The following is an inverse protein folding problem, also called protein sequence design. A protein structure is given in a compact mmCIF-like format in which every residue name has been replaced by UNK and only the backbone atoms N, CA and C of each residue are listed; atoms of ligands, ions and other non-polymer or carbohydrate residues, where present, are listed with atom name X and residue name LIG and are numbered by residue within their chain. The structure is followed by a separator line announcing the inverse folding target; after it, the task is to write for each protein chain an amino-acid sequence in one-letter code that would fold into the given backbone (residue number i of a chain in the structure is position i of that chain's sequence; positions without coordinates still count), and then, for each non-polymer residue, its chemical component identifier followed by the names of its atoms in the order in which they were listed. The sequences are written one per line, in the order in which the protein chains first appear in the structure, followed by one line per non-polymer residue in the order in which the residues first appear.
data_IF_495797566886
#
_entry.id   IF_495797566886
#
_cell.length_a   1.000
_cell.length_b   1.000
_cell.length_c   1.000
_cell.angle_alpha   90.00
_cell.angle_beta   90.00
_cell.angle_gamma   90.00
#
_symmetry.space_group_name_H-M   'P 1'
#
loop_
_entity.id
_entity.type
_entity.pdbx_description
1 polymer ?
#
# COMPACT_ATOMS: atom_id res chain seq x y z
N UNK A 1 -47.91 38.74 22.68
CA UNK A 1 -46.44 38.96 23.27
C UNK A 1 -45.33 38.69 22.36
N UNK A 2 -44.58 39.15 21.33
CA UNK A 2 -43.99 38.87 20.37
C UNK A 2 -42.81 39.03 21.27
N UNK A 3 -42.44 37.54 21.12
CA UNK A 3 -40.97 37.67 21.66
C UNK A 3 -39.75 38.22 20.59
N UNK A 4 -39.19 39.59 20.90
CA UNK A 4 -38.06 39.95 19.43
C UNK A 4 -36.72 38.75 19.73
N UNK A 5 -36.32 38.12 19.08
CA UNK A 5 -35.33 37.08 18.54
C UNK A 5 -33.81 38.51 18.68
N UNK A 6 -33.08 37.72 19.71
CA UNK A 6 -32.40 38.71 19.80
C UNK A 6 -31.12 38.69 18.70
N UNK A 7 -30.39 39.52 17.96
CA UNK A 7 -29.90 39.43 17.05
C UNK A 7 -28.44 39.02 16.84
N UNK A 8 -27.78 38.81 18.12
CA UNK A 8 -26.93 38.14 18.94
C UNK A 8 -27.58 36.64 18.76
N UNK A 9 -28.21 35.93 18.69
CA UNK A 9 -28.65 34.86 18.46
C UNK A 9 -28.87 33.93 17.28
N UNK A 10 -28.76 34.60 16.12
CA UNK A 10 -28.12 34.37 14.82
C UNK A 10 -27.02 34.62 14.45
N UNK A 11 -26.01 35.42 15.18
CA UNK A 11 -24.63 35.23 14.84
C UNK A 11 -24.17 34.38 15.59
N UNK A 12 -24.68 33.82 17.12
CA UNK A 12 -23.96 32.46 17.59
C UNK A 12 -24.46 31.59 16.89
N UNK A 13 -25.30 31.07 16.17
CA UNK A 13 -26.07 29.94 15.33
C UNK A 13 -25.27 30.05 13.91
N UNK A 14 -24.61 31.34 12.95
CA UNK A 14 -23.63 31.33 12.36
C UNK A 14 -22.98 31.06 12.58
N UNK A 15 -21.99 31.33 13.28
CA UNK A 15 -21.07 31.23 14.10
C UNK A 15 -21.02 29.54 14.28
N UNK A 16 -21.67 28.63 14.67
CA UNK A 16 -21.69 27.03 14.90
C UNK A 16 -21.71 26.75 13.46
N UNK A 17 -22.93 27.00 13.06
CA UNK A 17 -23.02 26.62 11.62
C UNK A 17 -21.74 26.73 10.73
N UNK A 18 -21.00 27.77 10.64
CA UNK A 18 -19.45 27.96 10.53
C UNK A 18 -18.66 26.62 10.17
N UNK A 19 -18.31 26.88 11.59
CA UNK A 19 -17.54 25.79 12.77
C UNK A 19 -17.44 24.58 12.23
N UNK A 20 -19.01 24.08 12.32
CA UNK A 20 -19.71 22.34 11.83
C UNK A 20 -19.09 22.17 10.18
N UNK A 21 -19.61 23.49 9.77
CA UNK A 21 -19.29 23.03 8.40
C UNK A 21 -17.61 23.14 7.97
N UNK A 22 -16.64 23.64 8.76
CA UNK A 22 -15.11 23.49 8.67
C UNK A 22 -14.68 22.58 8.78
N UNK A 23 -15.35 21.76 10.25
CA UNK A 23 -15.00 20.64 10.91
C UNK A 23 -15.52 19.74 9.90
N UNK A 24 -16.55 19.33 9.50
CA UNK A 24 -17.23 18.57 8.49
C UNK A 24 -16.14 18.54 7.29
N UNK A 25 -15.84 19.56 6.72
CA UNK A 25 -14.93 19.91 5.46
C UNK A 25 -13.82 19.42 5.38
N UNK A 26 -13.01 19.42 7.12
CA UNK A 26 -11.73 19.11 7.56
C UNK A 26 -11.48 17.19 7.53
N UNK A 27 -12.71 16.90 7.70
CA UNK A 27 -12.90 15.68 7.96
C UNK A 27 -13.20 15.09 6.42
N UNK A 28 -13.71 15.21 5.88
CA UNK A 28 -13.83 14.67 4.40
C UNK A 28 -12.31 14.92 3.52
N UNK A 29 -11.89 15.95 3.78
CA UNK A 29 -10.55 16.67 3.14
C UNK A 29 -9.31 15.44 3.96
N UNK A 30 -9.49 15.22 5.08
CA UNK A 30 -8.79 14.43 5.66
C UNK A 30 -8.92 12.91 5.37
N UNK A 31 -10.03 12.31 4.99
CA UNK A 31 -10.80 11.11 5.10
C UNK A 31 -10.18 10.20 3.61
N UNK A 32 -9.35 11.71 2.82
CA UNK A 32 -8.89 11.50 1.46
C UNK A 32 -8.27 10.25 1.29
N UNK A 33 -8.14 8.74 1.17
CA UNK A 33 -7.54 8.05 0.33
C UNK A 33 -6.30 8.43 -0.16
N UNK A 34 -5.00 8.12 -0.12
CA UNK A 34 -3.67 8.28 -0.71
C UNK A 34 -4.05 8.57 -2.21
N UNK A 35 -3.16 9.27 -3.42
CA UNK A 35 -3.70 8.72 -4.67
C UNK A 35 -3.66 7.82 -5.52
N UNK A 36 -2.87 6.80 -4.54
CA UNK A 36 -3.19 5.22 -5.51
C UNK A 36 -4.87 4.65 -4.85
N UNK A 37 -5.09 4.84 -3.58
CA UNK A 37 -6.47 4.53 -3.06
C UNK A 37 -7.43 4.96 -4.12
N UNK A 38 -7.57 6.33 -4.09
CA UNK A 38 -8.91 7.25 -5.14
C UNK A 38 -8.84 6.09 -6.71
N UNK A 39 -7.31 6.33 -7.08
CA UNK A 39 -7.20 5.57 -8.83
C UNK A 39 -7.54 4.71 -8.71
N UNK A 40 -7.50 3.40 -7.45
CA UNK A 40 -8.08 2.22 -7.62
C UNK A 40 -9.27 1.81 -7.41
N UNK A 41 -9.68 3.03 -6.61
CA UNK A 41 -11.59 3.01 -6.55
C UNK A 41 -12.14 3.39 -8.01
N UNK A 42 -11.43 4.51 -8.74
CA UNK A 42 -12.16 4.45 -9.94
C UNK A 42 -11.98 4.25 -10.71
N UNK A 43 -11.06 2.50 -10.65
CA UNK A 43 -10.37 1.80 -11.51
C UNK A 43 -9.34 2.53 -12.69
N UNK A 44 -8.33 3.43 -11.86
CA UNK A 44 -7.55 4.05 -12.73
C UNK A 44 -6.30 3.34 -12.24
N UNK A 45 -5.21 3.11 -12.87
CA UNK A 45 -4.07 2.82 -12.85
C UNK A 45 -2.72 3.98 -13.02
N UNK A 46 -2.75 3.85 -11.66
CA UNK A 46 -1.56 5.67 -11.82
C UNK A 46 -0.06 4.54 -11.53
N UNK A 47 1.13 5.15 -12.42
CA UNK A 47 2.51 4.88 -12.44
C UNK A 47 3.17 4.48 -10.87
N UNK A 48 4.23 3.31 -10.59
CA UNK A 48 4.33 2.57 -9.63
C UNK A 48 5.86 3.89 -9.33
N UNK A 49 6.38 4.49 -8.31
CA UNK A 49 7.54 4.66 -8.29
C UNK A 49 8.62 3.96 -8.47
N UNK A 50 9.82 4.35 -9.14
CA UNK A 50 10.58 3.64 -9.58
C UNK A 50 11.94 4.07 -8.94
N UNK A 51 12.02 4.49 -7.73
CA UNK A 51 13.37 4.61 -6.95
C UNK A 51 13.81 3.30 -6.86
N UNK A 52 15.36 3.51 -6.48
CA UNK A 52 16.31 2.24 -6.70
C UNK A 52 16.40 2.44 -4.76
N UNK A 53 16.06 1.13 -4.42
CA UNK A 53 15.74 1.05 -2.59
C UNK A 53 17.42 -0.48 -3.01
N UNK A 54 17.96 -0.34 -1.45
CA UNK A 54 18.41 -0.94 -1.04
C UNK A 54 18.06 -2.47 -1.07
N UNK A 55 18.86 -3.84 -1.24
CA UNK A 55 18.26 -4.61 -0.56
C UNK A 55 18.83 -5.10 0.83
N UNK A 56 17.84 -5.79 1.56
CA UNK A 56 18.16 -6.34 2.96
C UNK A 56 18.90 -7.97 2.83
N UNK A 57 20.17 -7.84 3.21
CA UNK A 57 20.89 -8.58 3.37
C UNK A 57 22.00 -8.97 2.30
N UNK A 58 22.11 -7.98 1.12
CA UNK A 58 22.88 -8.13 0.21
C UNK A 58 23.45 -6.84 -0.26
N UNK A 59 24.46 -6.91 -1.00
CA UNK A 59 25.13 -5.64 -1.62
C UNK A 59 24.15 -5.00 -3.02
N UNK A 60 23.99 -3.55 -3.16
CA UNK A 60 23.35 -3.45 -4.05
C UNK A 60 21.85 -2.91 -4.14
N UNK A 61 21.37 -2.37 -4.67
CA UNK A 61 20.08 -1.84 -5.13
C UNK A 61 18.83 -2.32 -6.23
N UNK A 62 17.67 -2.30 -6.35
CA UNK A 62 16.20 -2.75 -6.76
C UNK A 62 15.50 -1.93 -7.62
N UNK A 63 15.10 -1.11 -8.69
CA UNK A 63 14.16 -0.80 -8.36
C UNK A 63 12.87 -1.33 -9.30
N UNK A 64 11.64 -0.71 -8.66
CA UNK A 64 10.23 -1.70 -9.51
C UNK A 64 10.57 -1.73 -11.37
N UNK A 65 11.55 -0.72 -12.01
CA UNK A 65 11.55 -0.03 -13.33
C UNK A 65 12.03 -2.05 -13.62
N UNK A 66 13.15 -2.51 -13.10
CA UNK A 66 14.39 -3.46 -13.25
C UNK A 66 13.41 -4.77 -13.64
N UNK A 67 11.87 -4.81 -12.69
CA UNK A 67 10.76 -5.24 -13.05
C UNK A 67 9.50 -5.59 -14.09
N UNK A 68 9.88 -4.58 -15.34
CA UNK A 68 8.84 -4.27 -16.29
C UNK A 68 8.62 -5.75 -16.63
N UNK A 69 7.40 -5.56 -17.64
CA UNK A 69 6.80 -6.84 -18.10
C UNK A 69 6.24 -7.86 -17.36
N UNK A 70 6.58 -7.90 -16.07
CA UNK A 70 6.23 -8.73 -15.01
C UNK A 70 4.66 -8.27 -13.82
N UNK A 71 4.47 -8.74 -13.23
CA UNK A 71 3.37 -8.57 -12.24
C UNK A 71 4.23 -8.43 -10.59
N UNK A 72 4.23 -7.50 -10.04
CA UNK A 72 4.97 -7.16 -8.60
C UNK A 72 3.93 -7.45 -7.79
N UNK A 73 3.76 -7.87 -6.48
CA UNK A 73 3.64 -7.39 -5.80
C UNK A 73 4.79 -7.37 -4.70
N UNK A 74 4.17 -6.25 -4.00
CA UNK A 74 4.96 -5.41 -3.25
C UNK A 74 4.65 -4.86 -1.74
N UNK A 75 5.03 -5.65 -0.87
CA UNK A 75 4.35 -5.93 0.57
C UNK A 75 5.52 -4.90 1.69
N UNK A 76 4.85 -4.22 1.90
CA UNK A 76 5.62 -3.63 2.82
C UNK A 76 5.20 -4.33 4.72
N UNK A 77 6.11 -4.15 4.86
CA UNK A 77 6.05 -5.11 6.41
C UNK A 77 7.13 -4.99 7.65
N UNK A 78 7.28 -5.19 8.63
CA UNK A 78 8.10 -5.21 9.38
C UNK A 78 8.32 -6.52 11.16
N UNK A 79 9.13 -7.00 11.04
CA UNK A 79 9.41 -8.10 11.72
C UNK A 79 8.74 -7.78 12.97
N UNK A 80 8.46 -6.75 13.42
CA UNK A 80 7.45 -6.18 14.84
C UNK A 80 5.89 -6.41 14.66
N UNK A 81 5.58 -6.53 12.87
CA UNK A 81 4.26 -6.30 13.01
C UNK A 81 3.68 -7.60 12.86
N UNK A 82 2.55 -8.03 13.96
CA UNK A 82 1.42 -9.28 14.23
C UNK A 82 1.35 -9.73 12.89
N UNK A 83 0.13 -8.50 12.46
CA UNK A 83 -0.29 -9.40 10.71
C UNK A 83 0.48 -9.37 10.03
N UNK A 84 1.45 -9.41 9.61
CA UNK A 84 2.66 -9.43 8.49
C UNK A 84 2.66 -10.71 8.86
N UNK A 85 3.31 -11.09 10.22
CA UNK A 85 3.59 -12.59 10.25
C UNK A 85 2.61 -13.46 9.73
N UNK A 86 0.67 -13.30 10.18
CA UNK A 86 -0.21 -13.69 9.57
C UNK A 86 -0.25 -13.92 8.15
N UNK A 87 0.45 -13.14 7.29
CA UNK A 87 0.31 -12.98 5.91
C UNK A 87 1.31 -13.65 5.05
N UNK A 88 2.54 -13.50 5.56
CA UNK A 88 3.54 -13.91 4.88
C UNK A 88 4.00 -15.06 4.62
N UNK A 89 3.30 -16.29 5.11
CA UNK A 89 2.94 -17.96 4.18
C UNK A 89 2.22 -17.58 3.31
N UNK A 90 1.51 -16.69 3.00
CA UNK A 90 0.67 -16.99 2.31
C UNK A 90 0.67 -16.49 0.58
N UNK A 91 1.72 -14.98 1.20
CA UNK A 91 2.55 -14.13 0.10
C UNK A 91 3.30 -15.28 -0.44
N UNK A 92 4.38 -16.01 0.30
CA UNK A 92 4.97 -17.19 -0.23
C UNK A 92 4.71 -17.75 -0.87
N UNK A 93 3.52 -18.95 -0.45
CA UNK A 93 2.82 -19.45 -1.62
C UNK A 93 2.54 -19.10 -2.74
N UNK A 94 1.97 -17.87 -3.02
CA UNK A 94 1.42 -17.51 -4.24
C UNK A 94 2.47 -16.74 -5.23
N UNK A 95 3.98 -16.65 -4.47
CA UNK A 95 5.11 -16.06 -5.08
C UNK A 95 5.81 -17.43 -5.55
N UNK A 96 5.76 -18.84 -5.15
CA UNK A 96 5.88 -20.13 -5.37
C UNK A 96 5.34 -20.75 -6.41
N UNK A 97 3.88 -20.23 -6.41
CA UNK A 97 2.81 -20.94 -7.11
C UNK A 97 2.77 -20.26 -8.54
N UNK A 98 3.35 -18.76 -8.48
CA UNK A 98 2.93 -18.09 -9.27
C UNK A 98 4.12 -17.09 -10.41
N UNK A 99 5.67 -17.43 -9.86
CA UNK A 99 7.01 -16.87 -10.43
C UNK A 99 6.85 -17.34 -11.55
N UNK A 100 6.99 -18.79 -12.16
CA UNK A 100 6.54 -19.10 -13.69
C UNK A 100 5.97 -18.47 -14.45
N UNK A 101 4.48 -17.78 -13.69
CA UNK A 101 3.58 -16.68 -14.83
C UNK A 101 3.87 -15.50 -14.89
N UNK A 102 5.12 -15.56 -14.25
CA UNK A 102 5.82 -13.73 -14.34
C UNK A 102 5.27 -13.01 -13.01
N UNK A 103 4.85 -13.89 -11.81
CA UNK A 103 4.82 -12.77 -10.73
C UNK A 103 6.16 -12.61 -10.05
N UNK A 104 6.68 -11.40 -10.00
CA UNK A 104 7.53 -11.37 -8.86
C UNK A 104 6.76 -10.80 -7.72
N UNK A 105 7.33 -10.84 -6.64
CA UNK A 105 7.07 -11.06 -4.81
C UNK A 105 8.81 -9.95 -4.53
N UNK A 106 8.14 -8.55 -3.80
CA UNK A 106 8.98 -7.67 -3.19
C UNK A 106 8.89 -7.01 -1.91
N UNK A 107 9.06 -7.85 -0.87
CA UNK A 107 9.19 -7.57 0.36
C UNK A 107 9.71 -6.06 0.78
N UNK A 108 8.89 -4.91 1.38
CA UNK A 108 9.56 -3.78 1.61
C UNK A 108 9.96 -3.74 3.36
N UNK A 109 10.90 -3.96 3.64
CA UNK A 109 11.11 -4.28 5.33
C UNK A 109 11.08 -2.56 5.97
N UNK A 110 10.03 -2.26 6.87
CA UNK A 110 10.22 -0.63 6.66
C UNK A 110 10.62 -0.47 8.49
N UNK A 111 11.47 0.33 8.61
CA UNK A 111 11.87 0.66 9.94
C UNK A 111 11.70 -0.10 10.67
N UNK A 112 13.19 -1.41 10.47
CA UNK A 112 13.47 -2.53 11.22
C UNK A 112 14.82 -2.79 11.55
N UNK A 113 15.25 -3.64 12.54
CA UNK A 113 16.03 -3.87 12.49
C UNK A 113 16.84 -5.16 11.75
N UNK A 114 18.31 -5.23 10.94
CA UNK A 114 18.40 -6.19 10.43
C UNK A 114 18.24 -7.65 10.64
N UNK A 115 18.93 -7.56 11.93
CA UNK A 115 18.98 -9.13 12.56
C UNK A 115 17.60 -9.55 12.75
N UNK A 116 16.78 -9.33 13.15
CA UNK A 116 15.48 -9.06 13.13
C UNK A 116 14.02 -9.51 12.23
N UNK A 117 14.58 -8.53 10.87
CA UNK A 117 14.25 -9.05 9.78
C UNK A 117 14.19 -10.26 8.86
N UNK A 118 16.40 -10.17 8.88
CA UNK A 118 16.89 -11.64 8.75
C UNK A 118 15.66 -13.57 9.52
N UNK A 119 15.64 -12.77 10.70
CA UNK A 119 15.30 -13.66 11.49
C UNK A 119 14.19 -14.20 10.92
N UNK A 120 12.95 -13.00 10.91
CA UNK A 120 11.88 -13.41 10.08
C UNK A 120 11.91 -13.70 9.17
N UNK A 121 12.76 -13.37 7.87
CA UNK A 121 12.94 -13.72 6.77
C UNK A 121 13.14 -15.72 6.81
N UNK A 122 13.89 -15.47 7.47
CA UNK A 122 14.54 -17.50 8.05
C UNK A 122 13.00 -18.08 8.87
N UNK A 123 12.17 -17.26 9.66
CA UNK A 123 11.74 -18.17 10.22
C UNK A 123 9.66 -18.67 8.94
N UNK A 124 9.70 -17.57 8.28
CA UNK A 124 8.79 -17.65 7.43
C UNK A 124 8.81 -18.50 6.37
N UNK A 125 10.09 -18.54 5.96
CA UNK A 125 10.91 -19.26 4.79
C UNK A 125 10.63 -18.60 3.87
N UNK A 126 10.53 -17.19 3.53
CA UNK A 126 10.67 -15.98 2.49
C UNK A 126 11.75 -16.05 1.61
N UNK A 127 11.98 -16.93 0.03
CA UNK A 127 12.34 -17.03 -0.52
C UNK A 127 12.44 -15.73 -1.92
N UNK A 128 11.56 -14.98 -1.79
CA UNK A 128 11.86 -13.29 -2.02
C UNK A 128 12.67 -12.38 -2.09
N UNK A 129 13.05 -11.35 -2.69
CA UNK A 129 13.93 -10.58 -2.35
C UNK A 129 13.31 -9.55 -1.62
N UNK A 130 13.69 -8.65 -0.34
CA UNK A 130 13.14 -8.16 0.56
C UNK A 130 14.42 -6.80 0.57
N UNK A 131 13.39 -5.78 0.03
CA UNK A 131 13.90 -4.24 0.42
C UNK A 131 13.76 -3.22 1.42
N UNK A 132 14.98 -2.28 1.75
CA UNK A 132 15.22 -1.79 3.26
C UNK A 132 14.51 -0.38 2.75
N UNK A 133 13.78 0.05 3.41
CA UNK A 133 12.35 1.00 3.49
C UNK A 133 12.49 2.02 4.90
N UNK A 134 12.62 3.32 4.96
CA UNK A 134 12.15 3.83 6.04
C UNK A 134 10.91 4.20 5.72
N UNK A 135 10.40 4.93 7.24
CA UNK A 135 8.77 4.99 7.02
C UNK A 135 8.70 6.14 6.22
N UNK A 136 9.43 7.03 6.10
CA UNK A 136 9.34 8.05 5.04
C UNK A 136 9.08 8.29 3.82
N UNK A 137 10.32 7.10 3.69
CA UNK A 137 10.37 6.90 2.16
C UNK A 137 9.08 6.16 1.82
N UNK A 138 8.18 5.25 2.42
CA UNK A 138 7.12 4.33 1.87
C UNK A 138 6.09 5.17 1.95
N UNK A 139 6.10 6.55 2.76
CA UNK A 139 4.93 7.45 2.70
C UNK A 139 5.13 8.10 1.60
N UNK A 140 6.48 9.08 1.42
CA UNK A 140 6.52 9.58 0.27
C UNK A 140 6.13 8.96 -1.09
N UNK A 141 6.16 7.67 -1.06
CA UNK A 141 6.45 7.03 -2.47
C UNK A 141 5.17 6.47 -2.68
N UNK A 142 4.32 5.60 -2.11
CA UNK A 142 3.36 4.85 -1.42
C UNK A 142 2.00 5.44 -0.92
N UNK A 143 2.40 6.25 0.11
CA UNK A 143 1.23 7.19 1.15
C UNK A 143 1.41 6.07 2.34
N UNK A 144 2.18 4.96 2.13
CA UNK A 144 2.02 4.34 3.33
C UNK A 144 1.86 4.46 4.72
N UNK A 145 0.55 4.42 5.45
CA UNK A 145 1.18 5.13 6.98
C UNK A 145 0.74 3.79 7.66
N UNK A 146 0.60 2.39 7.65
CA UNK A 146 0.39 1.34 8.49
C UNK A 146 1.04 0.32 8.13
N UNK A 147 1.39 -0.58 8.68
CA UNK A 147 1.80 -2.21 8.39
C UNK A 147 0.46 -2.99 8.71
N UNK A 148 0.13 -4.26 7.88
CA UNK A 148 0.80 -4.39 6.17
C UNK A 148 0.59 -3.50 5.63
N UNK A 149 1.07 -3.46 4.59
CA UNK A 149 0.30 -2.48 3.16
C UNK A 149 0.98 -3.38 1.92
N UNK A 150 0.18 -3.85 1.18
CA UNK A 150 0.06 -4.28 -0.55
C UNK A 150 -0.22 -3.57 -1.90
N UNK A 151 0.52 -3.79 -2.40
CA UNK A 151 0.59 -2.93 -3.72
C UNK A 151 0.59 -4.04 -4.46
N UNK A 152 -0.14 -4.19 -5.95
CA UNK A 152 0.29 -4.69 -6.89
C UNK A 152 -0.07 -3.80 -8.03
N UNK A 153 0.96 -4.01 -8.85
CA UNK A 153 1.80 -3.45 -9.86
C UNK A 153 1.71 -4.50 -11.21
N UNK A 154 1.19 -3.70 -12.21
CA UNK A 154 0.66 -4.77 -13.30
C UNK A 154 2.26 -4.52 -14.30
N UNK A 155 2.06 -5.07 -15.67
CA UNK A 155 3.37 -5.45 -16.61
C UNK A 155 3.99 -4.36 -17.30
N UNK A 156 2.53 -3.13 -17.11
CA UNK A 156 2.91 -1.46 -17.44
C UNK A 156 3.85 -0.63 -16.51
N UNK A 157 4.19 -1.20 -15.23
CA UNK A 157 4.54 -0.43 -13.76
C UNK A 157 3.44 -0.01 -13.42
N UNK A 158 2.20 0.10 -13.22
CA UNK A 158 0.86 0.84 -12.85
C UNK A 158 0.69 0.36 -11.42
N UNK A 159 0.43 0.58 -10.90
CA UNK A 159 -0.21 0.30 -9.54
C UNK A 159 -2.15 -0.08 -10.15
N UNK A 160 -2.22 -1.47 -9.88
CA UNK A 160 -3.47 -2.13 -10.53
C UNK A 160 -4.35 -2.02 -9.15
N UNK A 161 -3.52 -2.76 -8.01
CA UNK A 161 -4.60 -3.19 -7.22
C UNK A 161 -3.67 -2.67 -5.70
N UNK A 162 -4.42 -2.67 -4.74
CA UNK A 162 -3.78 -2.51 -3.26
C UNK A 162 -4.92 -2.50 -2.36
N UNK A 163 -4.01 -3.17 -1.08
CA UNK A 163 -4.59 -3.50 0.15
C UNK A 163 -4.17 -2.69 1.49
N UNK A 164 -5.15 -2.02 1.99
CA UNK A 164 -4.19 -1.20 3.50
C UNK A 164 -4.28 -2.12 4.50
N UNK A 165 -4.23 -3.26 4.60
CA UNK A 165 -4.12 -4.31 5.87
C UNK A 165 -3.74 -5.58 5.94
N UNK A 166 -3.51 -6.44 6.17
CA UNK A 166 -3.31 -7.57 5.95
C UNK A 166 -4.51 -8.16 4.82
N UNK A 167 -3.45 -8.99 4.47
CA UNK A 167 -4.19 -9.65 2.43
C UNK A 167 -4.05 -11.20 3.65
N UNK A 168 -4.63 -12.07 2.41
CA UNK A 168 -4.96 -13.75 2.56
C UNK A 168 -5.22 -14.34 1.40
N UNK A 169 -4.94 -15.45 1.18
CA UNK A 169 -4.79 -16.47 0.05
C UNK A 169 -6.36 -16.36 -0.37
N UNK A 170 -7.26 -16.32 -0.06
CA UNK A 170 -8.71 -15.51 -1.18
C UNK A 170 -8.59 -14.03 -1.62
N UNK A 171 -7.75 -13.11 -0.94
CA UNK A 171 -7.28 -12.16 -1.98
C UNK A 171 -6.82 -12.29 -3.05
N UNK A 172 -5.30 -12.71 -2.95
CA UNK A 172 -4.06 -12.96 -3.50
C UNK A 172 -4.56 -13.76 -5.06
N UNK A 173 -5.71 -14.97 -4.54
CA UNK A 173 -6.63 -15.60 -5.21
C UNK A 173 -7.50 -14.85 -6.72
N UNK A 174 -8.03 -13.83 -6.09
CA UNK A 174 -9.19 -13.19 -6.52
C UNK A 174 -7.90 -11.73 -7.36
N UNK A 175 -7.02 -10.97 -6.71
CA UNK A 175 -6.35 -10.02 -7.32
C UNK A 175 -5.41 -10.40 -8.41
N UNK A 176 -4.62 -11.79 -8.19
CA UNK A 176 -3.59 -11.85 -9.44
C UNK A 176 -3.94 -12.86 -10.41
N UNK A 177 -4.93 -14.26 -10.68
CA UNK A 177 -4.76 -14.19 -11.90
C UNK A 177 -5.41 -13.73 -12.89
N UNK A 178 -6.20 -12.59 -13.01
CA UNK A 178 -6.34 -11.81 -13.97
C UNK A 178 -5.06 -10.74 -14.30
N UNK A 179 -4.49 -10.36 -13.42
CA UNK A 179 -3.31 -9.49 -13.74
C UNK A 179 -2.42 -10.59 -14.56
N UNK A 180 -2.01 -11.31 -13.99
CA UNK A 180 -1.07 -12.03 -14.65
C UNK A 180 -1.36 -12.95 -16.28
N UNK A 181 -2.93 -12.60 -15.98
CA UNK A 181 -3.17 -12.95 -17.87
C UNK A 181 -2.85 -11.91 -18.87
N UNK A 182 -3.40 -10.78 -18.47
CA UNK A 182 -2.68 -9.68 -18.79
C UNK A 182 -1.62 -9.51 -19.77
N UNK A 183 -1.71 -8.62 -20.99
CA UNK A 183 -0.40 -8.98 -21.46
C UNK A 183 0.36 -7.34 -21.34
N UNK A 184 1.41 -6.84 -21.87
CA UNK A 184 1.97 -5.29 -21.44
C UNK A 184 1.44 -4.82 -22.54
N UNK A 185 0.69 -3.75 -22.49
CA UNK A 185 0.22 -2.88 -22.83
C UNK A 185 -1.54 -3.04 -22.87
N UNK A 186 -1.74 -3.74 -22.35
CA UNK A 186 -3.40 -4.14 -21.72
C UNK A 186 -4.25 -2.75 -20.85
N UNK A 187 -3.38 -2.23 -20.27
CA UNK A 187 -3.81 -1.49 -18.90
C UNK A 187 -3.91 0.07 -19.35
#
# INVERSE_FOLDING_TARGET
MQRKRSPWAYVAFLGLAALIALLAYGVVVKSGGGKFDNAVVEGKRLPAPTREVRVLGESGTRSLADYRGKVILLNFWASWCEPCKKEAPAIERAYRRHAADGLVVLGANVDDLSKDANEFIAEYGLTYPNLRYSSSDATRDFGTRRLPETFVIDRDGNVAALKRMQIDAAWLKAVLPPLLAERAGDS
#
